data_IF_974166393255
#
_entry.id   IF_974166393255
#
_cell.length_a   1.000
_cell.length_b   1.000
_cell.length_c   1.000
_cell.angle_alpha   90.00
_cell.angle_beta   90.00
_cell.angle_gamma   90.00
#
_symmetry.space_group_name_H-M   'P 1'
#
loop_
_entity.id
_entity.type
_entity.pdbx_description
1 polymer ?
#
# COMPACT_ATOMS: atom_id res chain seq x y z
N UNK A 1 -10.56 -2.21 -25.91
CA UNK A 1 -11.00 -1.31 -24.73
C UNK A 1 -9.28 -1.65 -23.70
N UNK A 2 -8.92 -0.27 -23.60
CA UNK A 2 -7.71 -0.73 -22.75
C UNK A 2 -8.10 -0.38 -21.09
N UNK A 3 -7.41 -1.35 -20.18
CA UNK A 3 -7.93 -1.98 -19.04
C UNK A 3 -7.10 -0.50 -18.19
N UNK A 4 -7.26 -0.30 -17.41
CA UNK A 4 -6.42 0.34 -16.67
C UNK A 4 -5.92 -0.53 -15.69
N UNK A 5 -4.52 -0.75 -15.27
CA UNK A 5 -3.80 -1.35 -14.41
C UNK A 5 -3.24 -0.18 -13.64
N UNK A 6 -3.34 -1.04 -12.26
CA UNK A 6 -2.69 -0.30 -11.03
C UNK A 6 -1.46 -0.28 -10.97
N UNK A 7 -0.85 1.03 -10.84
CA UNK A 7 0.44 1.46 -10.44
C UNK A 7 1.20 0.66 -9.15
N UNK A 8 1.92 -0.12 -9.66
CA UNK A 8 2.72 -1.16 -8.61
C UNK A 8 4.13 -1.07 -7.99
N UNK A 9 4.42 -0.15 -6.88
CA UNK A 9 5.73 1.17 -6.91
C UNK A 9 5.90 -0.32 -5.38
N UNK A 10 7.31 0.13 -4.76
CA UNK A 10 6.99 -0.19 -3.16
C UNK A 10 7.54 0.85 -2.44
N UNK A 11 7.32 0.96 -1.14
CA UNK A 11 7.31 2.08 -0.12
C UNK A 11 7.69 1.72 1.31
N UNK A 12 7.68 2.23 1.82
CA UNK A 12 8.20 2.21 3.46
C UNK A 12 7.05 2.15 3.92
N UNK A 13 6.65 1.46 5.01
CA UNK A 13 5.26 1.90 5.27
C UNK A 13 6.07 2.95 7.36
N UNK A 14 5.18 3.93 6.91
CA UNK A 14 5.51 5.48 8.20
C UNK A 14 4.96 5.07 9.62
N UNK A 15 3.97 4.76 9.52
CA UNK A 15 2.78 4.40 10.45
C UNK A 15 1.48 3.64 10.40
N UNK A 16 0.97 3.16 10.86
CA UNK A 16 0.07 2.12 11.35
C UNK A 16 -1.52 3.41 11.67
N UNK A 17 -2.38 3.38 11.28
CA UNK A 17 -3.42 3.99 11.05
C UNK A 17 -4.73 2.88 11.58
N UNK A 18 -5.94 3.66 12.19
CA UNK A 18 -7.05 3.02 12.36
C UNK A 18 -7.76 2.16 11.30
N UNK A 19 -8.13 1.22 11.01
CA UNK A 19 -9.11 0.76 10.12
C UNK A 19 -8.07 0.07 9.17
N UNK A 20 -7.09 -0.65 9.69
CA UNK A 20 -6.37 -1.58 8.90
C UNK A 20 -5.64 -0.15 7.86
N UNK A 21 -5.49 0.77 7.84
CA UNK A 21 -4.62 1.92 6.84
C UNK A 21 -3.49 2.38 7.51
N UNK A 22 -2.79 2.27 6.40
CA UNK A 22 -1.30 2.82 6.70
C UNK A 22 -0.77 3.66 6.10
N UNK A 23 0.02 4.78 6.66
CA UNK A 23 0.97 5.83 5.92
C UNK A 23 1.99 4.91 5.39
N UNK A 24 2.22 5.03 3.54
CA UNK A 24 3.22 4.53 3.15
C UNK A 24 3.83 5.35 2.20
N UNK A 25 4.98 5.59 2.61
CA UNK A 25 5.93 6.82 1.41
C UNK A 25 7.07 5.84 0.48
N UNK A 26 6.24 6.35 -0.79
CA UNK A 26 6.78 6.19 -1.72
C UNK A 26 8.24 5.99 -2.12
N UNK A 27 8.92 5.79 -3.70
CA UNK A 27 10.14 5.79 -3.38
C UNK A 27 10.83 7.51 -3.91
N UNK A 28 9.76 7.62 -3.97
CA UNK A 28 9.69 9.55 -4.78
C UNK A 28 9.30 10.51 -3.78
N UNK A 29 8.92 9.84 -2.54
CA UNK A 29 9.00 10.43 -1.21
C UNK A 29 7.47 11.26 -1.23
N UNK A 30 6.47 10.08 -2.35
CA UNK A 30 5.25 10.73 -1.97
C UNK A 30 4.34 9.70 -1.16
N UNK A 31 3.73 10.20 0.10
CA UNK A 31 2.75 9.73 1.33
C UNK A 31 1.62 9.34 0.63
N UNK A 32 1.20 7.87 0.93
CA UNK A 32 -0.49 7.55 0.78
C UNK A 32 -0.71 7.11 1.89
N UNK A 33 -1.61 7.12 1.56
CA UNK A 33 -2.92 5.98 2.41
C UNK A 33 -3.39 4.43 1.88
N UNK A 34 -2.63 3.97 2.39
CA UNK A 34 -2.55 2.24 1.70
C UNK A 34 -3.81 1.67 3.27
N UNK A 35 -4.47 0.59 2.72
CA UNK A 35 -5.04 -0.48 2.80
C UNK A 35 -4.44 -1.70 2.63
N UNK A 36 -4.59 -2.92 3.78
CA UNK A 36 -4.20 -4.04 3.52
C UNK A 36 -5.52 -5.22 2.41
N UNK A 37 -4.31 -5.27 1.29
CA UNK A 37 -5.21 -6.74 0.64
C UNK A 37 -5.92 -7.47 1.21
N UNK A 38 -7.07 -7.82 0.96
CA UNK A 38 -7.57 -8.93 1.53
C UNK A 38 -6.95 -10.28 1.69
N UNK A 39 -6.18 -10.47 0.54
CA UNK A 39 -5.37 -11.56 0.93
C UNK A 39 -4.40 -11.25 1.78
N UNK A 40 -3.53 -10.65 2.62
CA UNK A 40 -2.84 -10.50 3.54
C UNK A 40 -3.64 -10.27 4.90
N UNK A 41 -4.44 -9.99 4.46
CA UNK A 41 -5.47 -9.81 5.99
C UNK A 41 -5.76 -11.18 6.50
N UNK A 42 -5.87 -12.29 5.09
CA UNK A 42 -6.41 -13.91 5.56
C UNK A 42 -4.85 -14.18 6.03
N UNK A 43 -4.02 -13.53 5.56
CA UNK A 43 -2.67 -14.32 6.12
C UNK A 43 -2.06 -13.93 7.42
N UNK A 44 -3.04 -13.05 8.33
CA UNK A 44 -2.67 -12.12 9.32
C UNK A 44 -1.26 -11.74 9.32
N UNK A 45 -0.72 -11.36 8.31
CA UNK A 45 0.73 -11.06 7.79
C UNK A 45 0.59 -9.77 8.77
N UNK A 46 1.17 -9.07 9.86
CA UNK A 46 1.80 -8.20 10.38
C UNK A 46 2.71 -7.48 9.71
N UNK A 47 2.27 -5.91 9.76
CA UNK A 47 2.86 -4.87 8.88
C UNK A 47 2.99 -3.79 10.06
N UNK A 48 4.37 -3.47 9.98
CA UNK A 48 4.51 -2.42 10.73
C UNK A 48 5.44 -1.51 10.41
N UNK A 49 5.95 -0.20 11.20
CA UNK A 49 6.33 0.85 10.58
C UNK A 49 8.24 0.40 10.72
N UNK A 50 8.38 0.80 9.29
CA UNK A 50 9.58 0.75 9.01
C UNK A 50 9.67 -0.60 7.65
N UNK A 51 8.26 -1.59 7.79
CA UNK A 51 8.28 -2.44 6.92
C UNK A 51 8.68 -2.23 5.48
N UNK A 52 9.36 -2.62 4.44
CA UNK A 52 9.27 -2.39 2.70
C UNK A 52 7.81 -3.49 2.72
N UNK A 53 6.74 -2.75 1.94
CA UNK A 53 5.78 -3.16 1.18
C UNK A 53 5.54 -2.64 -0.15
N UNK A 54 5.25 -3.52 -0.87
CA UNK A 54 4.36 -3.46 -2.62
C UNK A 54 2.91 -2.80 -2.62
N UNK A 55 3.09 -1.87 -3.09
CA UNK A 55 1.34 -1.08 -3.42
C UNK A 55 1.09 -1.25 -4.68
N UNK A 56 0.16 -1.33 -4.54
CA UNK A 56 -1.14 -1.17 -6.04
C UNK A 56 -1.40 0.29 -5.84
N UNK A 57 -1.18 1.31 -6.45
CA UNK A 57 -1.82 2.46 -6.60
C UNK A 57 -3.17 2.91 -7.61
N UNK A 58 -4.25 3.07 -7.05
CA UNK A 58 -5.20 3.33 -8.07
C UNK A 58 -4.88 4.53 -9.47
N UNK A 59 -4.91 4.63 -10.70
CA UNK A 59 -4.81 5.49 -11.89
C UNK A 59 -5.77 6.33 -11.47
N UNK A 60 -6.87 5.97 -10.84
CA UNK A 60 -7.60 7.38 -10.81
C UNK A 60 -7.43 8.20 -9.29
N UNK A 61 -6.65 7.73 -8.94
CA UNK A 61 -6.71 8.17 -7.27
C UNK A 61 -5.25 7.98 -6.45
N UNK A 62 -4.02 8.59 -6.99
CA UNK A 62 -2.74 8.02 -6.76
C UNK A 62 -2.87 8.64 -5.06
N UNK A 63 -3.32 9.74 -4.29
CA UNK A 63 -3.11 9.49 -2.94
C UNK A 63 -3.30 8.32 -2.26
N UNK A 64 -4.11 7.26 -2.58
CA UNK A 64 -4.77 5.96 -2.28
C UNK A 64 -4.25 4.95 -2.92
N UNK A 65 -3.91 3.97 -2.16
CA UNK A 65 -3.18 2.67 -2.85
C UNK A 65 -3.85 1.40 -2.03
N UNK A 66 -3.33 0.24 -2.41
CA UNK A 66 -3.44 -0.88 -1.73
C UNK A 66 -1.76 -1.68 -1.71
N UNK A 67 -1.70 -2.37 -0.30
CA UNK A 67 -0.64 -2.94 0.30
C UNK A 67 -0.95 -4.85 -0.45
N UNK A 68 -0.64 -4.66 -1.53
CA UNK A 68 -0.56 -6.30 -1.62
C UNK A 68 0.51 -7.32 -1.72
N UNK A 69 1.47 -6.66 -1.03
CA UNK A 69 2.83 -7.37 -0.44
C UNK A 69 3.24 -7.00 0.19
N UNK A 70 4.21 -7.81 1.26
CA UNK A 70 5.20 -7.34 2.24
C UNK A 70 6.47 -8.16 1.79
N UNK A 71 7.61 -7.49 1.86
CA UNK A 71 8.74 -7.82 1.75
C UNK A 71 9.54 -6.72 0.53
#
# INVERSE_FOLDING_TARGET
MSKEEPIRTEGIVLEALPNAMFKVELKNKHVILAHVAGKLRMHFIKILSGDRVTVEISPYDLSKGRIVYRG
#
